data_IF_134226355751
#
_entry.id   IF_134226355751
#
_cell.length_a   1.000
_cell.length_b   1.000
_cell.length_c   1.000
_cell.angle_alpha   90.00
_cell.angle_beta   90.00
_cell.angle_gamma   90.00
#
_symmetry.space_group_name_H-M   'P 1'
#
loop_
_entity.id
_entity.type
_entity.pdbx_description
1 polymer ?
#
# COMPACT_ATOMS: atom_id res chain seq x y z
N UNK A 1 14.47 -8.34 -1.60
CA UNK A 1 14.87 -7.90 -0.26
C UNK A 1 14.01 -6.89 -0.09
N UNK A 2 14.03 -6.77 1.15
CA UNK A 2 13.73 -5.53 2.17
C UNK A 2 13.11 -4.43 2.03
N UNK A 3 11.99 -4.19 1.57
CA UNK A 3 11.40 -2.21 1.27
C UNK A 3 10.36 -1.90 2.10
N UNK A 4 11.15 -0.50 2.32
CA UNK A 4 10.30 0.34 3.56
C UNK A 4 9.36 1.14 3.08
N UNK A 5 7.97 1.03 3.54
CA UNK A 5 6.91 1.71 3.04
C UNK A 5 6.06 2.88 3.88
N UNK A 6 6.02 3.80 3.07
CA UNK A 6 5.21 4.57 3.39
C UNK A 6 3.96 4.82 3.10
N UNK A 7 2.59 4.00 3.89
CA UNK A 7 1.24 3.92 3.22
C UNK A 7 0.50 5.37 3.56
N UNK A 8 0.09 5.98 2.60
CA UNK A 8 -0.27 7.13 2.92
C UNK A 8 -2.15 7.17 3.12
N UNK A 9 -3.24 7.74 3.35
CA UNK A 9 -4.44 7.97 3.51
C UNK A 9 -4.72 9.49 4.00
N UNK A 10 -5.06 10.79 3.89
CA UNK A 10 -5.81 11.30 4.51
C UNK A 10 -4.53 11.96 5.60
N UNK A 11 -5.01 12.28 6.64
CA UNK A 11 -3.81 12.24 8.02
C UNK A 11 -3.36 11.03 8.43
N UNK A 12 -3.98 9.79 8.12
CA UNK A 12 -3.00 8.90 8.35
C UNK A 12 -1.67 8.62 7.40
N UNK A 13 -1.08 7.63 8.14
CA UNK A 13 0.51 7.50 7.58
C UNK A 13 0.78 5.91 8.40
N UNK A 14 1.09 4.69 7.56
CA UNK A 14 1.47 3.45 7.89
C UNK A 14 2.56 3.07 7.70
N UNK A 15 3.31 3.05 8.38
CA UNK A 15 4.76 2.39 7.97
C UNK A 15 5.26 0.83 8.26
N UNK A 16 5.89 0.33 7.58
CA UNK A 16 5.50 -1.06 7.17
C UNK A 16 6.75 -1.44 6.15
N UNK A 17 7.47 -2.62 6.27
CA UNK A 17 8.50 -2.96 5.44
C UNK A 17 7.81 -4.46 5.13
N UNK A 18 8.20 -5.10 3.65
CA UNK A 18 7.86 -5.90 3.47
C UNK A 18 9.32 -6.59 2.41
N UNK A 19 8.95 -7.79 1.38
CA UNK A 19 9.72 -7.87 0.45
C UNK A 19 9.61 -7.16 -0.59
N UNK A 20 10.33 -7.05 -1.90
CA UNK A 20 10.48 -6.35 -3.18
C UNK A 20 9.54 -7.46 -3.74
N UNK A 21 9.68 -8.76 -3.66
CA UNK A 21 8.78 -9.71 -4.04
C UNK A 21 7.28 -9.90 -3.84
N UNK A 22 6.76 -8.93 -2.71
CA UNK A 22 5.53 -9.51 -2.10
C UNK A 22 4.78 -8.85 -3.11
N UNK A 23 3.48 -9.28 -2.96
CA UNK A 23 2.59 -8.87 -4.02
C UNK A 23 1.62 -7.68 -3.66
N UNK A 24 1.08 -7.13 -4.08
CA UNK A 24 -0.13 -6.09 -3.98
C UNK A 24 -1.20 -6.60 -3.43
N UNK A 25 -1.87 -7.77 -3.28
CA UNK A 25 -2.54 -8.61 -2.31
C UNK A 25 -2.17 -8.81 -1.20
N UNK A 26 -0.87 -9.38 -0.98
CA UNK A 26 -0.30 -9.34 0.04
C UNK A 26 -0.10 -8.02 0.33
N UNK A 27 0.47 -7.09 0.54
CA UNK A 27 0.63 -5.76 1.13
C UNK A 27 -0.73 -5.31 1.35
N UNK A 28 -2.03 -5.49 0.75
CA UNK A 28 -3.55 -5.20 0.98
C UNK A 28 -4.11 -6.13 2.71
N UNK A 29 -3.42 -7.36 2.46
CA UNK A 29 -3.45 -8.13 3.66
C UNK A 29 -2.64 -7.39 5.33
N UNK A 30 -1.51 -7.06 4.93
CA UNK A 30 -0.93 -6.59 5.64
C UNK A 30 -1.60 -5.01 6.60
N UNK A 31 -2.25 -4.15 5.63
CA UNK A 31 -2.93 -3.10 5.57
C UNK A 31 -4.39 -3.54 6.14
N UNK A 32 -5.06 -4.47 6.06
CA UNK A 32 -5.82 -5.73 6.62
C UNK A 32 -5.87 -5.60 7.98
N UNK A 33 -4.70 -6.18 8.28
CA UNK A 33 -4.22 -6.25 9.18
C UNK A 33 -3.88 -5.26 10.72
N UNK A 34 -3.82 -3.91 10.09
CA UNK A 34 -3.97 -2.76 10.78
C UNK A 34 -5.35 -2.08 10.85
N UNK A 35 -5.99 -1.99 9.52
CA UNK A 35 -7.25 -1.04 9.43
C UNK A 35 -8.85 -1.32 9.70
N UNK A 36 -8.39 -3.67 9.69
CA UNK A 36 -9.21 -3.85 9.81
C UNK A 36 -10.63 -3.70 8.23
N UNK A 37 -10.06 -3.35 7.32
CA UNK A 37 -10.68 -3.23 5.86
C UNK A 37 -10.21 -4.68 4.63
N UNK A 38 -11.17 -5.36 4.17
CA UNK A 38 -10.93 -5.94 3.86
C UNK A 38 -9.93 -5.42 2.18
N UNK A 39 -9.17 -6.39 1.67
CA UNK A 39 -8.25 -6.19 0.29
C UNK A 39 -9.05 -5.55 -0.75
N UNK A 40 -10.80 -5.92 -0.75
CA UNK A 40 -11.39 -5.88 -1.86
C UNK A 40 -11.96 -4.08 -1.81
N UNK A 41 -11.91 -4.13 -0.36
CA UNK A 41 -12.38 -2.37 -0.16
C UNK A 41 -11.02 -1.31 0.00
N UNK A 42 -9.40 -1.65 -0.63
CA UNK A 42 -8.40 -0.83 -0.90
C UNK A 42 -8.22 -0.88 -2.18
N UNK A 43 -7.61 0.13 -2.41
CA UNK A 43 -7.06 0.91 -3.69
C UNK A 43 -5.51 1.61 -3.37
N UNK A 44 -5.01 0.89 -3.71
CA UNK A 44 -2.87 0.90 -3.80
C UNK A 44 -3.05 1.76 -5.06
N UNK A 45 -1.95 3.00 -5.39
CA UNK A 45 -1.50 3.70 -5.64
C UNK A 45 -0.01 4.25 -5.76
N UNK A 46 0.55 3.71 -6.59
CA UNK A 46 2.06 4.02 -6.88
C UNK A 46 2.44 5.72 -6.47
N UNK A 47 3.74 6.37 -6.85
CA UNK A 47 4.35 7.64 -6.73
C UNK A 47 3.29 8.12 -7.67
N UNK A 48 3.25 7.88 -8.90
CA UNK A 48 2.83 8.21 -10.21
C UNK A 48 1.03 8.36 -9.87
N UNK A 49 0.72 8.37 -9.06
CA UNK A 49 -0.71 7.58 -8.98
C UNK A 49 -1.78 7.04 -10.09
N UNK A 50 -0.53 5.79 -10.35
CA UNK A 50 -1.33 4.42 -11.26
C UNK A 50 -1.83 3.77 -10.26
N UNK A 51 -2.85 3.02 -10.25
CA UNK A 51 -3.41 1.55 -9.89
C UNK A 51 -2.71 0.36 -9.72
N UNK A 52 -2.50 0.22 -8.69
CA UNK A 52 -1.24 -0.97 -8.51
C UNK A 52 -2.24 -2.01 -8.21
N UNK A 53 -2.06 -3.43 -9.24
CA UNK A 53 -2.60 -4.72 -9.60
C UNK A 53 -2.12 -5.55 -8.78
N UNK A 54 -3.29 -6.47 -7.86
CA UNK A 54 -3.00 -7.22 -6.90
C UNK A 54 -2.42 -8.52 -7.27
N UNK A 55 -2.11 -8.81 -8.22
CA UNK A 55 -1.16 -9.95 -8.34
C UNK A 55 0.51 -9.55 -9.17
N UNK A 56 0.79 -7.99 -9.25
CA UNK A 56 1.76 -7.57 -9.50
C UNK A 56 2.67 -7.54 -8.51
N UNK A 57 4.10 -7.84 -8.27
CA UNK A 57 4.92 -7.49 -7.61
C UNK A 57 5.68 -6.03 -7.01
N UNK A 58 5.59 -6.07 -6.20
CA UNK A 58 6.05 -4.63 -5.28
C UNK A 58 7.52 -3.85 -6.35
N UNK A 59 7.96 -4.67 -6.82
CA UNK A 59 9.29 -4.13 -7.76
C UNK A 59 9.12 -3.25 -9.38
N UNK A 60 7.51 -4.33 -9.69
CA UNK A 60 6.72 -4.30 -11.07
C UNK A 60 6.65 -2.88 -10.68
N UNK A 61 6.55 -2.07 -9.47
CA UNK A 61 5.94 -0.46 -9.35
C UNK A 61 7.37 0.14 -9.00
N UNK A 62 8.95 -0.16 -9.00
CA UNK A 62 9.77 0.21 -8.93
C UNK A 62 10.09 0.12 -7.25
N UNK A 63 9.51 -0.60 -6.21
CA UNK A 63 9.77 -0.52 -4.40
C UNK A 63 10.77 -2.06 -4.56
N UNK A 64 11.99 -1.42 -4.69
CA UNK A 64 13.26 -2.11 -4.75
C UNK A 64 14.04 -1.64 -3.47
N UNK A 65 15.05 -2.31 -3.17
CA UNK A 65 15.56 -2.15 -1.95
C UNK A 65 16.94 -0.66 -2.11
N UNK A 66 16.89 0.18 -3.33
CA UNK A 66 17.82 0.94 -3.51
C UNK A 66 16.63 2.22 -3.42
N UNK A 67 15.32 2.29 -3.75
CA UNK A 67 14.90 2.90 -3.82
C UNK A 67 13.72 3.28 -2.46
N UNK A 68 13.71 2.40 -2.21
CA UNK A 68 12.56 2.48 -1.10
C UNK A 68 13.23 1.73 0.48
N UNK A 69 14.09 2.52 0.87
CA UNK A 69 15.10 2.43 1.88
C UNK A 69 14.56 2.75 3.14
N UNK A 70 15.23 2.34 4.66
CA UNK A 70 14.62 2.74 6.03
C UNK A 70 14.50 4.14 6.09
N UNK A 71 15.88 4.95 5.85
CA UNK A 71 15.68 6.30 5.80
C UNK A 71 14.99 6.79 5.03
N UNK A 72 14.82 6.32 3.95
CA UNK A 72 13.46 6.78 3.21
C UNK A 72 12.42 5.97 2.45
N UNK A 73 11.46 5.97 3.18
CA UNK A 73 10.53 4.81 2.72
C UNK A 73 9.49 5.44 1.42
N UNK A 74 9.62 4.16 0.13
CA UNK A 74 8.59 4.82 -0.85
C UNK A 74 7.25 4.61 -0.45
N UNK A 75 6.79 6.03 -0.85
CA UNK A 75 5.06 6.60 -0.38
C UNK A 75 4.27 5.30 -1.29
N UNK A 76 3.43 4.87 -0.74
CA UNK A 76 2.02 4.53 -1.26
C UNK A 76 0.64 5.16 -0.97
N UNK A 77 -0.13 5.70 -1.96
CA UNK A 77 -1.52 5.98 -1.83
C UNK A 77 -2.11 4.43 -1.37
N UNK A 78 -3.12 5.08 -0.42
CA UNK A 78 -4.48 4.04 -0.36
C UNK A 78 -5.59 4.82 -0.46
N UNK A 79 -6.21 4.59 -1.01
CA UNK A 79 -7.98 4.85 -1.16
C UNK A 79 -8.68 3.59 -0.52
N UNK A 80 -9.40 4.32 0.17
CA UNK A 80 -10.71 3.26 0.60
C UNK A 80 -12.62 3.01 0.21
N UNK A 81 -12.76 2.38 -0.18
CA UNK A 81 -14.00 2.29 -0.96
C UNK A 81 -15.12 2.61 0.44
N UNK A 82 -15.65 3.21 0.42
CA UNK A 82 -16.20 4.22 1.38
C UNK A 82 -17.89 3.21 1.38
N UNK A 83 -18.30 2.66 2.27
CA UNK A 83 -19.41 1.71 2.84
C UNK A 83 -20.51 2.79 3.41
N UNK A 84 -20.67 3.78 3.53
CA UNK A 84 -21.25 4.74 4.51
C UNK A 84 -22.79 4.88 3.69
N UNK A 85 -23.55 4.08 4.16
CA UNK A 85 -24.81 4.90 3.54
C UNK A 85 -25.20 5.92 4.60
N UNK A 86 -25.22 7.16 3.84
CA UNK A 86 -25.62 8.13 4.21
C UNK A 86 -26.98 7.54 4.99
N UNK A 87 -27.19 7.71 6.65
CA UNK A 87 -28.68 8.17 7.28
C UNK A 87 -28.64 9.35 7.79
N UNK A 88 -29.05 10.57 6.10
CA UNK A 88 -30.05 11.27 6.24
C UNK A 88 -30.91 11.33 6.87
#
# INVERSE_FOLDING_TARGET
MDVFLMIRRKKLTIFTDAKDTTTVLELKKIIEGILKIPPQNQQLFNKDNTVMEDSHLLQDYGLTSLTAKAQNPATIGLAIRSVFKRFD
#
